data_IF_172551805384
#
_entry.id   IF_172551805384
#
_cell.length_a   1.000
_cell.length_b   1.000
_cell.length_c   1.000
_cell.angle_alpha   90.00
_cell.angle_beta   90.00
_cell.angle_gamma   90.00
#
_symmetry.space_group_name_H-M   'P 1'
#
loop_
_entity.id
_entity.type
_entity.pdbx_description
1 polymer ?
#
# COMPACT_ATOMS: atom_id res chain seq x y z
N UNK A 1 3.23 -44.59 -41.16
CA UNK A 1 4.30 -44.28 -39.80
C UNK A 1 3.91 -43.77 -38.49
N UNK A 2 4.17 -44.43 -37.43
CA UNK A 2 3.12 -44.18 -36.07
C UNK A 2 4.18 -43.12 -35.25
N UNK A 3 5.09 -42.68 -35.78
CA UNK A 3 6.04 -41.97 -35.41
C UNK A 3 5.29 -40.31 -35.68
N UNK A 4 4.72 -40.30 -36.85
CA UNK A 4 4.02 -39.25 -37.13
C UNK A 4 2.77 -38.80 -36.74
N UNK A 5 2.00 -39.75 -36.46
CA UNK A 5 0.28 -39.56 -35.52
C UNK A 5 1.01 -39.27 -33.88
N UNK A 6 1.95 -40.36 -33.45
CA UNK A 6 2.33 -39.63 -32.72
C UNK A 6 3.03 -38.33 -32.15
N UNK A 7 4.06 -37.84 -33.01
CA UNK A 7 4.16 -36.43 -32.76
C UNK A 7 3.17 -35.74 -32.94
N UNK A 8 2.08 -35.80 -33.72
CA UNK A 8 0.71 -34.77 -33.44
C UNK A 8 0.30 -34.84 -32.40
N UNK A 9 0.00 -36.35 -31.86
CA UNK A 9 -0.05 -36.23 -30.17
C UNK A 9 0.68 -35.86 -29.36
N UNK A 10 1.78 -35.46 -29.44
CA UNK A 10 3.11 -35.27 -28.28
C UNK A 10 3.05 -33.71 -28.82
N UNK A 11 2.71 -33.05 -30.30
CA UNK A 11 2.60 -31.44 -30.66
C UNK A 11 1.44 -31.30 -30.33
N UNK A 12 0.28 -31.92 -29.80
CA UNK A 12 -1.27 -31.39 -29.37
C UNK A 12 -0.86 -31.14 -27.76
N UNK A 13 -0.37 -32.02 -26.83
CA UNK A 13 0.10 -31.96 -25.87
C UNK A 13 1.34 -31.34 -25.25
N UNK A 14 2.11 -31.04 -26.51
CA UNK A 14 3.18 -29.96 -25.66
C UNK A 14 2.73 -29.04 -25.47
N UNK A 15 2.79 -27.83 -24.63
CA UNK A 15 2.55 -26.16 -24.27
C UNK A 15 3.24 -25.58 -25.26
N UNK A 16 2.90 -24.69 -26.48
CA UNK A 16 3.39 -23.80 -27.26
C UNK A 16 3.51 -22.55 -26.51
N UNK A 17 4.84 -22.83 -24.91
CA UNK A 17 5.24 -21.83 -24.48
C UNK A 17 5.93 -21.03 -25.47
N UNK A 18 5.62 -19.53 -25.96
CA UNK A 18 6.19 -18.77 -26.80
C UNK A 18 7.61 -18.32 -25.91
N UNK A 19 8.46 -19.04 -26.50
CA UNK A 19 9.63 -19.11 -25.64
C UNK A 19 10.50 -17.35 -25.12
N UNK A 20 9.74 -16.39 -25.31
CA UNK A 20 9.97 -14.92 -25.18
C UNK A 20 9.85 -14.91 -23.46
N UNK A 21 8.67 -15.55 -23.06
CA UNK A 21 7.86 -14.80 -21.69
C UNK A 21 8.43 -16.06 -20.62
N UNK A 22 8.43 -17.42 -21.08
CA UNK A 22 8.80 -18.19 -19.57
C UNK A 22 10.23 -17.87 -18.70
N UNK A 23 11.13 -17.18 -19.54
CA UNK A 23 12.46 -16.32 -18.75
C UNK A 23 11.95 -15.65 -17.82
N UNK A 24 11.06 -14.65 -17.75
CA UNK A 24 10.23 -13.99 -17.16
C UNK A 24 9.57 -14.35 -15.88
N UNK A 25 8.54 -15.27 -16.44
CA UNK A 25 7.84 -16.19 -15.25
C UNK A 25 8.24 -17.11 -14.62
N UNK A 26 9.24 -17.89 -15.18
CA UNK A 26 10.59 -18.22 -14.27
C UNK A 26 11.45 -17.49 -13.23
N UNK A 27 11.25 -16.07 -13.70
CA UNK A 27 12.59 -15.03 -13.24
C UNK A 27 11.70 -14.53 -11.95
N UNK A 28 10.22 -14.42 -12.47
CA UNK A 28 9.13 -13.95 -11.14
C UNK A 28 8.79 -14.88 -10.12
N UNK A 29 9.06 -16.65 -10.49
CA UNK A 29 8.71 -17.30 -9.84
C UNK A 29 9.38 -18.15 -8.90
N UNK A 30 11.24 -17.64 -9.44
CA UNK A 30 11.99 -17.68 -8.73
C UNK A 30 12.17 -16.57 -7.58
N UNK A 31 11.89 -15.82 -8.11
CA UNK A 31 11.85 -14.45 -7.11
C UNK A 31 10.58 -14.37 -5.94
N UNK A 32 9.66 -14.80 -5.76
CA UNK A 32 8.39 -14.86 -5.65
C UNK A 32 9.35 -16.44 -4.30
N UNK A 33 9.50 -17.49 -5.08
CA UNK A 33 10.45 -18.50 -4.61
C UNK A 33 11.25 -18.08 -3.62
N UNK A 34 12.05 -17.10 -3.65
CA UNK A 34 13.31 -16.61 -2.97
C UNK A 34 12.96 -15.74 -1.92
N UNK A 35 11.93 -15.19 -2.54
CA UNK A 35 11.53 -14.54 -1.23
C UNK A 35 10.56 -14.84 -0.09
N UNK A 36 9.66 -15.93 -0.13
CA UNK A 36 9.15 -17.00 0.45
C UNK A 36 10.00 -17.58 0.96
N UNK A 37 11.49 -18.17 0.64
CA UNK A 37 12.21 -18.85 1.22
C UNK A 37 13.09 -18.00 1.99
N UNK A 38 13.50 -16.29 1.59
CA UNK A 38 13.93 -15.77 2.87
C UNK A 38 13.21 -15.25 3.92
N UNK A 39 11.94 -14.86 3.55
CA UNK A 39 11.16 -15.01 4.75
C UNK A 39 10.69 -15.96 5.35
N UNK A 40 10.62 -17.66 4.79
CA UNK A 40 10.87 -18.75 6.04
C UNK A 40 12.08 -19.40 6.20
N UNK A 41 12.76 -18.68 5.51
CA UNK A 41 14.50 -18.81 6.36
C UNK A 41 14.66 -17.58 6.95
N UNK A 42 14.51 -16.68 7.00
CA UNK A 42 14.15 -15.61 8.40
C UNK A 42 13.42 -15.94 9.36
N UNK A 43 12.33 -16.65 9.61
CA UNK A 43 11.51 -17.10 10.52
C UNK A 43 12.08 -18.65 10.92
N UNK A 44 13.05 -19.28 9.99
CA UNK A 44 13.22 -20.06 10.70
C UNK A 44 14.74 -21.01 10.86
N UNK A 45 15.28 -20.19 10.38
CA UNK A 45 16.93 -20.06 10.90
C UNK A 45 16.85 -19.07 10.98
N UNK A 46 17.97 -18.57 12.28
CA UNK A 46 17.93 -17.39 12.96
C UNK A 46 19.52 -16.93 11.82
N UNK A 47 19.18 -16.03 10.64
CA UNK A 47 20.03 -15.10 9.55
C UNK A 47 20.97 -14.58 10.84
N UNK A 48 22.18 -15.04 11.15
CA UNK A 48 22.99 -14.22 11.78
C UNK A 48 23.00 -13.20 11.79
N UNK A 49 22.15 -12.16 11.86
CA UNK A 49 22.52 -10.74 11.64
C UNK A 49 23.76 -10.30 12.88
N UNK A 50 24.11 -11.10 13.86
CA UNK A 50 25.34 -10.62 14.57
C UNK A 50 26.31 -10.65 13.80
N UNK A 51 26.47 -11.64 12.46
CA UNK A 51 27.71 -11.21 11.85
C UNK A 51 27.75 -10.06 11.18
N UNK A 52 26.54 -9.28 10.31
CA UNK A 52 26.55 -7.94 9.95
C UNK A 52 25.90 -6.90 11.62
N UNK A 53 26.06 -7.37 12.72
CA UNK A 53 26.58 -6.44 13.59
C UNK A 53 27.07 -5.25 13.56
N UNK A 54 26.23 -3.84 12.77
CA UNK A 54 27.49 -3.25 12.57
C UNK A 54 27.95 -2.60 13.65
N UNK A 55 29.56 -2.54 13.78
CA UNK A 55 30.03 -2.42 15.28
C UNK A 55 29.33 -1.21 15.84
N UNK A 56 29.14 -1.40 16.85
CA UNK A 56 28.13 -0.18 18.08
C UNK A 56 28.86 1.23 17.31
N UNK A 57 28.28 2.04 17.20
CA UNK A 57 29.33 3.78 16.94
C UNK A 57 29.71 3.69 18.57
N UNK A 58 30.79 4.60 18.32
CA UNK A 58 31.35 5.21 19.69
C UNK A 58 30.36 6.15 20.17
N UNK A 59 29.90 5.42 21.52
CA UNK A 59 29.19 6.17 22.23
C UNK A 59 29.37 7.83 22.31
N UNK A 60 28.56 8.78 22.19
CA UNK A 60 28.46 10.65 22.59
C UNK A 60 28.42 10.31 24.22
N UNK A 61 28.47 11.62 24.18
CA UNK A 61 28.20 12.36 25.84
C UNK A 61 26.56 12.67 25.59
N UNK A 62 26.22 12.49 27.18
CA UNK A 62 24.48 12.29 27.63
C UNK A 62 24.33 13.79 26.51
N UNK A 63 24.63 14.69 26.81
CA UNK A 63 24.27 16.28 26.21
C UNK A 63 24.45 16.39 24.48
N UNK A 64 25.40 15.68 24.27
CA UNK A 64 25.28 15.85 22.66
C UNK A 64 24.28 14.79 21.96
N UNK A 65 24.03 13.90 22.39
CA UNK A 65 22.67 12.65 22.06
C UNK A 65 21.95 13.07 22.02
N UNK A 66 21.16 13.80 23.28
CA UNK A 66 20.07 13.69 24.37
C UNK A 66 19.47 15.24 23.99
N UNK A 67 20.25 16.41 23.40
CA UNK A 67 19.77 17.76 22.99
C UNK A 67 18.97 17.56 21.94
N UNK A 68 19.51 17.84 20.75
CA UNK A 68 18.95 17.24 19.89
C UNK A 68 17.45 16.44 19.20
N UNK A 69 17.64 15.32 20.39
CA UNK A 69 16.49 14.26 19.97
C UNK A 69 15.42 14.93 21.34
N UNK A 70 15.80 15.75 21.97
CA UNK A 70 14.62 16.59 23.03
C UNK A 70 14.03 17.45 22.34
N UNK A 71 15.08 18.45 21.48
CA UNK A 71 14.79 19.62 20.79
C UNK A 71 13.60 18.70 19.75
N UNK A 72 13.54 17.50 19.24
CA UNK A 72 13.04 17.14 18.36
C UNK A 72 11.69 16.80 18.76
N UNK A 73 11.57 16.08 20.01
CA UNK A 73 10.16 15.77 20.45
C UNK A 73 9.62 16.94 21.27
N UNK A 74 10.09 18.33 21.34
CA UNK A 74 9.69 18.87 21.23
C UNK A 74 8.75 19.69 20.29
N UNK A 75 9.62 19.97 19.37
CA UNK A 75 8.93 20.35 18.02
C UNK A 75 7.46 19.36 17.22
N UNK A 76 8.14 17.95 17.74
CA UNK A 76 7.01 17.36 17.56
C UNK A 76 5.55 17.22 18.29
N UNK A 77 5.98 17.56 19.84
CA UNK A 77 4.77 17.72 20.79
C UNK A 77 3.99 19.27 20.19
N UNK A 78 4.83 19.76 20.41
CA UNK A 78 4.20 21.42 19.86
C UNK A 78 3.09 21.16 18.39
N UNK A 79 4.11 20.31 17.36
CA UNK A 79 3.34 19.60 16.28
C UNK A 79 1.92 19.42 16.37
N UNK A 80 2.11 18.00 17.29
CA UNK A 80 0.82 17.40 17.46
C UNK A 80 -0.36 17.90 18.32
N UNK A 81 0.15 18.85 18.95
CA UNK A 81 -0.44 19.84 20.16
C UNK A 81 -1.70 20.88 18.80
N UNK A 82 -1.12 20.99 17.82
CA UNK A 82 -1.15 21.71 17.36
C UNK A 82 -2.37 21.34 16.31
N UNK A 83 -2.20 20.01 15.96
CA UNK A 83 -2.83 19.03 14.99
C UNK A 83 -3.99 18.58 15.80
N UNK A 84 -3.99 18.18 16.95
CA UNK A 84 -4.89 17.89 18.11
C UNK A 84 -6.02 19.17 18.91
N UNK A 85 -5.47 20.30 18.90
CA UNK A 85 -6.43 21.46 18.90
C UNK A 85 -7.43 21.65 17.48
N UNK A 86 -6.27 21.40 16.65
CA UNK A 86 -7.63 21.66 15.44
C UNK A 86 -8.68 20.34 15.60
N UNK A 87 -8.35 19.06 15.79
CA UNK A 87 -9.20 17.98 15.72
C UNK A 87 -10.56 18.09 17.17
N UNK A 88 -9.47 18.46 17.99
CA UNK A 88 -10.86 18.85 19.48
C UNK A 88 -11.78 19.83 19.63
N UNK A 89 -10.96 21.13 18.91
CA UNK A 89 -10.88 22.65 19.08
C UNK A 89 -12.02 23.27 18.19
N UNK A 90 -12.42 22.81 17.00
CA UNK A 90 -13.10 23.39 16.70
C UNK A 90 -12.98 23.23 14.69
N UNK A 91 -13.16 21.84 14.24
CA UNK A 91 -13.54 22.01 12.54
C UNK A 91 -14.77 23.07 12.34
N UNK A 92 -15.93 23.07 12.87
CA UNK A 92 -16.91 24.24 12.93
C UNK A 92 -16.73 25.75 12.74
N UNK A 93 -15.77 25.98 13.68
CA UNK A 93 -15.17 27.13 13.30
C UNK A 93 -13.83 27.94 12.73
N UNK A 94 -13.06 26.97 12.37
CA UNK A 94 -12.16 27.49 11.07
C UNK A 94 -12.83 27.71 10.19
N UNK A 95 -13.78 26.66 9.59
CA UNK A 95 -14.63 26.49 8.03
C UNK A 95 -15.39 27.58 7.87
N UNK A 96 -15.91 27.97 8.98
CA UNK A 96 -17.04 29.45 9.13
C UNK A 96 -15.98 30.95 8.60
N UNK A 97 -15.01 30.74 8.90
CA UNK A 97 -14.17 32.06 8.38
C UNK A 97 -12.97 31.71 7.82
N UNK A 98 -12.88 30.57 6.78
CA UNK A 98 -11.74 31.03 6.06
C UNK A 98 -11.86 30.67 4.28
N UNK A 99 -13.26 30.50 4.23
CA UNK A 99 -13.79 30.14 2.81
C UNK A 99 -13.35 29.12 2.42
N UNK A 100 -12.42 28.17 2.80
CA UNK A 100 -11.53 27.43 1.82
C UNK A 100 -11.97 25.79 1.92
N UNK A 101 -13.34 25.32 1.08
CA UNK A 101 -13.51 24.17 0.70
C UNK A 101 -12.77 23.15 0.95
N UNK A 102 -13.07 22.14 2.22
CA UNK A 102 -12.41 20.93 2.84
C UNK A 102 -10.87 20.14 1.78
N UNK A 103 -11.62 20.33 0.69
CA UNK A 103 -11.01 19.55 -0.48
C UNK A 103 -9.85 20.31 -0.96
N UNK A 104 -8.99 21.44 -0.43
CA UNK A 104 -8.04 22.12 -0.65
C UNK A 104 -6.63 21.78 0.29
N UNK A 105 -7.40 22.02 1.36
CA UNK A 105 -6.51 21.46 2.64
C UNK A 105 -5.82 20.39 3.05
N UNK A 106 -6.72 19.10 2.18
CA UNK A 106 -6.41 17.91 2.27
C UNK A 106 -5.26 17.50 1.05
N UNK A 107 -4.84 18.50 0.01
CA UNK A 107 -4.20 18.27 -0.89
C UNK A 107 -2.89 18.23 -0.84
N UNK A 108 -2.48 19.71 0.24
CA UNK A 108 -0.82 19.93 0.68
C UNK A 108 -0.64 18.62 2.22
N UNK A 109 0.35 18.07 2.37
CA UNK A 109 1.19 17.99 3.31
C UNK A 109 1.12 16.09 3.72
N UNK A 110 -0.03 15.31 3.17
CA UNK A 110 0.19 14.25 3.28
C UNK A 110 1.61 13.66 3.06
N UNK A 111 2.17 13.46 1.92
CA UNK A 111 3.58 13.87 1.54
C UNK A 111 4.44 14.17 2.08
N UNK A 112 4.59 14.94 3.17
CA UNK A 112 5.49 15.66 4.25
C UNK A 112 5.28 14.92 5.21
N UNK A 113 4.11 14.14 5.93
CA UNK A 113 3.47 13.24 7.14
C UNK A 113 4.23 11.83 6.53
N UNK A 114 4.22 11.50 5.19
CA UNK A 114 4.76 10.19 5.10
C UNK A 114 6.37 10.34 5.47
N UNK A 115 6.94 11.28 4.62
CA UNK A 115 8.34 11.71 4.49
C UNK A 115 8.52 12.11 6.29
N UNK A 116 7.70 12.42 6.60
CA UNK A 116 8.74 12.97 8.30
C UNK A 116 8.30 11.27 9.18
N UNK A 117 7.52 10.51 9.23
CA UNK A 117 7.71 9.23 9.61
C UNK A 117 8.45 8.32 8.87
N UNK A 118 9.18 8.47 7.64
CA UNK A 118 10.43 7.79 7.52
C UNK A 118 11.75 8.42 7.84
N UNK A 119 11.36 9.74 8.14
CA UNK A 119 12.77 10.49 8.45
C UNK A 119 13.01 10.24 9.91
N UNK A 120 11.89 10.29 11.01
CA UNK A 120 11.61 9.96 12.17
C UNK A 120 12.39 8.75 12.53
N UNK A 121 11.82 7.38 11.57
CA UNK A 121 12.41 6.09 11.43
C UNK A 121 14.41 5.78 11.37
N UNK A 122 14.79 6.95 10.46
CA UNK A 122 16.14 7.30 9.96
C UNK A 122 16.96 7.52 11.61
N UNK A 123 16.36 8.94 11.91
CA UNK A 123 16.87 9.45 13.08
C UNK A 123 16.82 8.31 14.54
N UNK A 124 15.58 7.71 14.68
CA UNK A 124 15.31 7.40 15.80
C UNK A 124 16.70 5.77 15.37
N UNK A 125 17.08 5.35 14.25
CA UNK A 125 17.94 4.51 13.62
C UNK A 125 19.43 4.63 13.89
N UNK A 126 19.35 6.01 13.53
CA UNK A 126 21.01 6.77 13.85
C UNK A 126 21.10 6.95 15.42
N UNK A 127 20.17 7.87 15.89
CA UNK A 127 20.06 7.57 17.15
C UNK A 127 20.82 6.76 18.22
N UNK A 128 19.63 5.33 17.64
CA UNK A 128 19.76 3.98 18.34
C UNK A 128 22.10 3.85 18.05
N UNK A 129 21.83 4.02 17.36
CA UNK A 129 23.26 3.18 17.27
C UNK A 129 24.45 4.35 17.80
N UNK A 130 24.37 5.63 18.12
CA UNK A 130 25.50 6.12 18.86
C UNK A 130 24.47 6.34 20.31
N UNK A 131 23.82 6.04 20.76
CA UNK A 131 23.24 6.08 22.01
C UNK A 131 24.36 5.76 23.50
N UNK A 132 24.21 6.52 24.43
CA UNK A 132 24.90 6.81 25.63
C UNK A 132 25.07 5.32 26.33
N UNK A 133 26.07 4.13 26.38
CA UNK A 133 26.08 3.05 27.09
C UNK A 133 26.69 2.91 28.40
N UNK A 134 27.04 4.35 29.26
CA UNK A 134 27.39 4.04 30.55
C UNK A 134 26.89 3.13 31.61
N UNK A 135 25.59 3.56 32.08
CA UNK A 135 24.56 2.98 33.15
C UNK A 135 23.57 2.89 32.79
N UNK A 136 22.38 2.79 34.61
CA UNK A 136 21.33 2.89 34.22
C UNK A 136 20.47 3.72 34.04
N UNK A 137 20.83 5.35 34.31
CA UNK A 137 20.45 6.24 34.03
C UNK A 137 20.32 6.89 32.41
N UNK A 138 21.36 6.19 31.90
CA UNK A 138 21.80 6.28 30.54
C UNK A 138 20.62 5.36 29.69
N UNK A 139 20.22 4.44 30.31
CA UNK A 139 19.65 3.23 29.52
C UNK A 139 17.64 3.93 29.60
N UNK A 140 17.66 4.61 30.77
CA UNK A 140 15.90 4.93 31.04
C UNK A 140 15.81 6.37 30.30
N UNK A 141 17.31 7.30 30.56
CA UNK A 141 16.96 8.56 29.05
C UNK A 141 16.56 7.79 27.76
N UNK A 142 17.71 6.99 27.53
CA UNK A 142 17.60 6.78 25.88
C UNK A 142 16.10 6.37 26.02
N UNK A 143 15.51 4.72 26.39
CA UNK A 143 14.22 4.43 26.67
C UNK A 143 12.86 5.28 26.17
N UNK A 144 13.09 6.22 27.33
CA UNK A 144 12.55 7.40 27.47
C UNK A 144 12.33 8.66 26.47
N UNK A 145 14.04 9.32 25.72
CA UNK A 145 13.42 9.86 24.37
C UNK A 145 13.04 9.14 23.47
N UNK A 146 13.50 7.85 23.37
CA UNK A 146 13.22 6.91 21.63
C UNK A 146 11.91 6.92 22.05
N UNK A 147 11.32 6.66 23.45
CA UNK A 147 10.10 6.42 23.44
C UNK A 147 8.84 6.90 23.01
N UNK A 148 9.50 8.32 23.61
CA UNK A 148 8.64 9.42 23.50
C UNK A 148 8.38 9.67 21.98
N UNK A 149 9.51 9.87 20.86
CA UNK A 149 9.83 10.12 19.52
C UNK A 149 8.99 9.25 18.88
N UNK A 150 8.91 8.20 19.37
CA UNK A 150 7.81 7.03 18.48
C UNK A 150 6.46 7.03 18.84
N UNK A 151 6.42 7.50 20.10
CA UNK A 151 4.89 7.80 20.42
C UNK A 151 4.34 9.51 19.70
N UNK A 152 5.34 9.78 20.13
CA UNK A 152 4.99 11.33 18.59
C UNK A 152 4.76 11.14 17.70
N UNK A 153 5.80 10.15 17.12
CA UNK A 153 5.67 10.09 15.60
C UNK A 153 4.32 8.65 14.99
N UNK A 154 3.88 8.16 16.38
CA UNK A 154 2.53 7.30 15.66
C UNK A 154 1.18 8.28 15.65
N UNK A 155 1.35 9.18 16.61
CA UNK A 155 0.32 10.03 16.63
C UNK A 155 0.42 11.29 15.74
N UNK A 156 1.49 11.12 14.62
CA UNK A 156 1.41 11.88 13.43
C UNK A 156 1.07 10.81 11.87
N UNK A 157 1.37 9.46 12.31
CA UNK A 157 1.12 8.33 11.77
C UNK A 157 -0.55 8.24 11.40
N UNK A 158 -1.03 8.43 12.55
CA UNK A 158 -2.53 8.65 12.56
C UNK A 158 -3.15 10.13 12.41
N UNK A 159 -2.51 11.15 12.55
CA UNK A 159 -2.70 12.29 11.94
C UNK A 159 -3.00 12.41 10.21
N UNK A 160 -2.26 11.24 9.69
CA UNK A 160 -1.98 11.03 8.19
C UNK A 160 -2.49 10.28 7.39
N UNK A 161 -3.36 9.06 8.47
CA UNK A 161 -4.23 8.79 8.02
C UNK A 161 -5.73 9.20 8.12
N UNK A 162 -5.54 9.94 8.75
CA UNK A 162 -7.53 10.44 8.92
C UNK A 162 -7.63 11.61 8.01
N UNK A 163 -6.69 12.35 7.60
CA UNK A 163 -5.89 13.15 6.64
C UNK A 163 -6.66 12.52 4.86
N UNK A 164 -6.01 11.17 4.95
CA UNK A 164 -6.34 10.34 3.93
C UNK A 164 -8.01 10.24 3.41
N UNK A 165 -8.24 9.31 4.81
CA UNK A 165 -9.50 9.21 5.04
C UNK A 165 -10.47 10.37 4.26
N UNK A 166 -9.95 11.65 5.07
CA UNK A 166 -10.99 12.69 4.44
C UNK A 166 -10.83 13.18 3.20
N UNK A 167 -9.64 12.50 2.53
CA UNK A 167 -9.16 12.99 1.16
C UNK A 167 -10.20 11.59 0.57
N UNK A 168 -10.02 10.40 0.74
CA UNK A 168 -10.86 9.71 0.09
C UNK A 168 -12.57 10.17 0.28
N UNK A 169 -12.96 10.38 1.64
CA UNK A 169 -14.23 10.62 1.41
C UNK A 169 -14.57 11.92 0.49
N UNK A 170 -13.57 13.07 0.10
CA UNK A 170 -14.17 13.69 -0.79
C UNK A 170 -13.82 13.60 -2.52
N UNK A 171 -12.74 12.07 -2.59
CA UNK A 171 -12.43 12.18 -3.74
C UNK A 171 -12.48 10.97 -4.47
N UNK A 172 -12.83 10.38 -3.40
CA UNK A 172 -13.07 8.30 -3.70
C UNK A 172 -11.56 7.75 -3.30
N UNK A 173 -11.65 6.76 -3.59
CA UNK A 173 -10.70 5.51 -3.51
C UNK A 173 -9.62 5.56 -4.52
N UNK A 174 -8.61 5.39 -4.98
CA UNK A 174 -7.40 5.29 -6.03
C UNK A 174 -6.32 3.89 -5.05
N UNK A 175 -5.94 3.45 -6.38
CA UNK A 175 -4.60 2.48 -6.34
C UNK A 175 -3.54 2.93 -5.31
N UNK A 176 -3.35 4.52 -5.79
CA UNK A 176 -2.02 5.88 -5.29
C UNK A 176 -2.72 5.74 -3.82
N UNK A 177 -3.77 5.81 -3.00
CA UNK A 177 -4.13 6.04 -1.68
C UNK A 177 -3.82 5.05 -1.10
N UNK A 178 -4.75 3.94 -1.36
CA UNK A 178 -4.85 2.09 -1.30
C UNK A 178 -3.22 2.04 -0.56
N UNK A 179 -2.01 2.19 -1.73
CA UNK A 179 -0.93 1.88 -1.64
C UNK A 179 0.25 2.44 -0.35
N UNK A 180 -0.06 3.59 -0.11
CA UNK A 180 -0.06 4.78 0.16
C UNK A 180 -0.35 4.75 1.74
N UNK A 181 -1.55 4.56 2.25
CA UNK A 181 -1.98 4.21 3.46
C UNK A 181 -1.38 2.69 4.34
N UNK A 182 -1.43 1.93 2.97
CA UNK A 182 -0.93 0.57 3.71
C UNK A 182 0.56 0.82 3.89
N UNK A 183 1.42 1.41 3.25
CA UNK A 183 3.02 2.38 3.68
C UNK A 183 2.97 2.29 4.56
N UNK A 184 2.11 3.80 5.34
CA UNK A 184 1.86 4.78 6.19
C UNK A 184 1.46 3.27 7.44
N UNK A 185 0.29 2.61 7.67
CA UNK A 185 0.02 1.43 8.25
C UNK A 185 1.53 0.95 8.61
N UNK A 186 2.45 0.53 7.81
CA UNK A 186 3.55 -0.54 8.01
C UNK A 186 4.76 0.49 8.24
N UNK A 187 4.88 1.52 8.48
CA UNK A 187 5.55 2.22 8.84
C UNK A 187 5.29 2.52 10.63
N UNK A 188 4.16 2.48 10.37
CA UNK A 188 3.21 2.93 12.46
C UNK A 188 3.52 1.28 12.90
N UNK A 189 3.58 0.21 11.77
CA UNK A 189 3.88 -1.02 12.88
C UNK A 189 5.27 -1.14 13.02
N UNK A 190 6.29 -0.79 12.34
CA UNK A 190 7.60 -0.76 12.02
C UNK A 190 7.91 0.44 13.54
N UNK A 191 7.33 1.52 13.94
CA UNK A 191 7.57 2.63 15.61
C UNK A 191 7.37 1.83 16.24
N UNK A 192 5.95 0.85 16.28
CA UNK A 192 5.23 -0.19 17.72
C UNK A 192 6.49 -1.21 17.59
N UNK A 193 6.82 -2.13 16.84
CA UNK A 193 7.86 -3.21 17.05
C UNK A 193 9.33 -2.25 17.29
N UNK A 194 9.66 -0.93 17.14
CA UNK A 194 10.64 -0.51 17.41
C UNK A 194 10.79 -0.16 18.94
N UNK A 195 9.31 0.47 19.55
CA UNK A 195 8.93 0.61 20.66
C UNK A 195 9.10 -0.76 21.80
N UNK A 196 8.51 -1.91 21.24
CA UNK A 196 8.71 -3.49 21.70
C UNK A 196 10.07 -3.94 21.71
N UNK A 197 11.35 -3.43 21.07
CA UNK A 197 12.05 -3.57 21.22
C UNK A 197 13.10 -3.05 22.04
N UNK A 198 12.48 -2.00 22.50
CA UNK A 198 12.94 -1.02 23.78
C UNK A 198 12.86 -1.55 24.97
N UNK A 199 11.74 -2.43 25.19
CA UNK A 199 11.68 -2.93 26.28
C UNK A 199 12.02 -4.57 26.08
N UNK A 200 12.01 -5.54 24.96
CA UNK A 200 12.18 -6.61 25.18
C UNK A 200 13.12 -7.11 24.56
N UNK A 201 13.82 -6.07 24.19
CA UNK A 201 15.45 -5.81 23.23
C UNK A 201 15.54 -5.85 21.63
N UNK A 202 16.12 -5.59 21.02
CA UNK A 202 16.55 -5.30 19.75
C UNK A 202 16.82 -6.61 18.33
N UNK A 203 17.04 -7.61 19.05
CA UNK A 203 17.54 -8.95 18.43
C UNK A 203 16.75 -9.60 17.50
N UNK A 204 15.07 -9.33 17.54
CA UNK A 204 14.71 -10.13 17.01
C UNK A 204 13.77 -9.05 15.83
N UNK A 205 13.84 -7.90 15.89
CA UNK A 205 13.43 -6.48 15.52
C UNK A 205 13.92 -6.77 13.82
N UNK A 206 14.83 -6.69 13.54
CA UNK A 206 15.10 -7.16 12.17
C UNK A 206 14.37 -7.99 11.58
N UNK A 207 14.23 -8.91 12.02
CA UNK A 207 13.44 -10.79 11.07
C UNK A 207 12.11 -10.21 11.56
N UNK A 208 11.15 -8.99 12.77
CA UNK A 208 9.87 -9.00 12.78
C UNK A 208 9.82 -7.91 11.62
N UNK A 209 10.35 -6.67 11.40
CA UNK A 209 10.11 -6.14 10.50
C UNK A 209 10.36 -6.43 8.53
N UNK A 210 11.45 -7.47 8.50
CA UNK A 210 11.12 -7.98 6.96
C UNK A 210 9.78 -9.07 7.32
N UNK A 211 9.22 -9.82 8.09
CA UNK A 211 8.19 -10.73 8.27
C UNK A 211 7.12 -9.61 7.80
N UNK A 212 7.34 -8.49 8.82
CA UNK A 212 5.72 -7.72 8.55
C UNK A 212 6.00 -6.99 7.18
N UNK A 213 6.96 -6.90 6.65
CA UNK A 213 6.87 -6.10 5.32
C UNK A 213 6.71 -7.07 4.32
N UNK A 214 7.27 -8.75 4.38
CA UNK A 214 6.30 -9.68 3.42
C UNK A 214 5.14 -9.64 3.63
N UNK A 215 4.27 -9.80 5.05
CA UNK A 215 3.52 -10.10 5.33
C UNK A 215 2.03 -9.41 4.60
N UNK A 216 2.90 -7.91 4.81
CA UNK A 216 2.15 -6.94 4.54
C UNK A 216 2.38 -6.58 2.87
N UNK A 217 3.07 -7.36 2.07
CA UNK A 217 2.84 -7.05 0.35
C UNK A 217 2.27 -8.27 0.09
N UNK A 218 1.89 -9.16 0.94
CA UNK A 218 1.35 -10.46 0.44
C UNK A 218 0.07 -10.16 0.52
N UNK A 219 -0.46 -9.68 1.67
CA UNK A 219 -1.37 -9.21 2.16
C UNK A 219 -2.65 -7.91 0.91
N UNK A 220 -1.67 -7.27 0.85
CA UNK A 220 -1.76 -5.99 -0.34
C UNK A 220 -2.17 -7.16 -1.64
N UNK A 221 -1.33 -8.14 -1.91
CA UNK A 221 -1.91 -8.43 -3.32
C UNK A 221 -3.05 -9.19 -3.14
N UNK A 222 -2.94 -10.01 -1.99
CA UNK A 222 -4.60 -11.04 -1.59
C UNK A 222 -5.39 -10.44 -1.69
N UNK A 223 -5.33 -9.23 -1.30
CA UNK A 223 -6.86 -8.35 -0.97
C UNK A 223 -7.42 -7.89 -2.38
N UNK A 224 -5.96 -7.57 -3.72
CA UNK A 224 -6.57 -7.25 -4.67
C UNK A 224 -7.18 -5.58 -4.89
N UNK A 225 -6.09 -4.73 -4.79
CA UNK A 225 -6.51 -3.75 -4.50
C UNK A 225 -7.53 -2.44 -5.55
N UNK A 226 -7.47 -3.69 -6.76
CA UNK A 226 -8.05 -2.72 -7.89
C UNK A 226 -9.97 -3.13 -7.77
N UNK A 227 -10.41 -4.44 -6.95
CA UNK A 227 -11.89 -4.83 -6.49
C UNK A 227 -11.83 -4.35 -5.33
N UNK A 228 -10.74 -3.82 -4.42
CA UNK A 228 -11.47 -2.77 -3.00
C UNK A 228 -11.67 -1.40 -3.54
N UNK A 229 -10.90 -0.83 -4.29
CA UNK A 229 -11.28 0.47 -5.24
C UNK A 229 -12.13 0.34 -5.68
N UNK A 230 -12.79 -0.71 -6.52
CA UNK A 230 -14.13 -0.79 -6.94
C UNK A 230 -15.49 -0.49 -6.62
N UNK A 231 -14.98 -1.81 -5.50
CA UNK A 231 -16.11 -1.87 -4.60
C UNK A 231 -16.51 -0.53 -3.74
N UNK A 232 -15.36 0.19 -3.13
CA UNK A 232 -15.46 1.03 -1.71
C UNK A 232 -16.07 2.41 -3.04
N UNK A 233 -16.14 2.81 -4.26
CA UNK A 233 -16.48 3.90 -5.25
C UNK A 233 -17.81 3.72 -5.53
N UNK A 234 -18.46 2.21 -6.20
CA UNK A 234 -19.52 1.73 -6.02
C UNK A 234 -20.67 1.79 -4.89
N UNK A 235 -20.07 1.23 -3.76
CA UNK A 235 -20.52 1.75 -2.30
C UNK A 235 -21.08 3.02 -2.49
N UNK A 236 -19.88 4.09 -2.59
CA UNK A 236 -20.21 5.28 -2.04
C UNK A 236 -21.39 6.27 -3.55
N UNK A 237 -20.91 5.87 -4.69
CA UNK A 237 -22.14 5.98 -5.66
C UNK A 237 -23.34 5.93 -5.16
N UNK A 238 -24.00 4.49 -4.51
CA UNK A 238 -25.03 4.13 -3.89
C UNK A 238 -25.47 5.22 -2.96
N UNK A 239 -24.96 5.85 -2.15
CA UNK A 239 -25.24 6.69 -1.34
C UNK A 239 -25.58 8.26 -1.54
N UNK A 240 -24.65 8.71 -2.86
CA UNK A 240 -24.61 10.14 -2.90
C UNK A 240 -24.62 9.67 -4.46
N UNK A 241 -25.23 9.41 -5.27
CA UNK A 241 -25.45 9.50 -6.95
C UNK A 241 -24.72 10.79 -7.39
N UNK A 242 -23.23 10.93 -8.31
CA UNK A 242 -22.96 11.50 -8.78
C UNK A 242 -21.56 11.71 -9.05
N UNK A 243 -20.84 10.91 -7.79
CA UNK A 243 -19.34 11.10 -7.73
C UNK A 243 -18.99 9.99 -7.94
N UNK A 244 -19.32 8.86 -9.00
CA UNK A 244 -18.46 7.64 -9.71
C UNK A 244 -17.46 8.41 -10.70
N UNK A 245 -16.12 8.11 -11.17
CA UNK A 245 -15.02 8.79 -12.08
C UNK A 245 -15.19 7.64 -12.89
N UNK A 246 -16.02 7.38 -13.54
CA UNK A 246 -16.34 6.36 -14.40
C UNK A 246 -14.16 6.60 -15.61
N UNK A 247 -13.97 7.64 -15.78
CA UNK A 247 -12.88 7.39 -16.68
C UNK A 247 -11.71 7.00 -15.65
N UNK A 248 -11.28 6.72 -14.76
CA UNK A 248 -10.68 6.21 -13.80
C UNK A 248 -10.87 4.58 -13.85
N UNK A 249 -12.09 4.18 -13.55
CA UNK A 249 -12.80 2.86 -13.40
C UNK A 249 -12.23 1.90 -14.42
N UNK A 250 -12.69 2.56 -15.73
CA UNK A 250 -11.43 1.84 -16.97
C UNK A 250 -10.52 1.44 -16.81
N UNK A 251 -9.71 1.96 -16.11
CA UNK A 251 -8.25 1.39 -15.84
C UNK A 251 -7.77 0.87 -14.99
N UNK A 252 -8.45 -0.05 -14.14
CA UNK A 252 -8.96 -1.20 -13.15
C UNK A 252 -8.08 -2.27 -13.91
N UNK A 253 -7.97 -2.89 -13.19
CA UNK A 253 -7.24 -4.62 -13.53
C UNK A 253 -8.95 -5.27 -13.96
N UNK A 254 -8.67 -6.75 -14.39
CA UNK A 254 -9.55 -7.71 -14.31
C UNK A 254 -10.48 -7.71 -12.82
N UNK A 255 -9.66 -8.04 -12.18
CA UNK A 255 -10.06 -7.95 -10.19
C UNK A 255 -11.29 -7.13 -10.38
N UNK A 256 -11.26 -6.09 -10.85
CA UNK A 256 -12.89 -4.85 -10.15
C UNK A 256 -13.76 -5.28 -10.96
N UNK A 257 -13.69 -6.46 -12.13
CA UNK A 257 -14.83 -6.90 -12.92
C UNK A 257 -15.98 -7.38 -12.52
N UNK A 258 -15.84 -8.14 -11.21
CA UNK A 258 -16.99 -8.50 -10.12
C UNK A 258 -17.71 -7.53 -9.53
N UNK A 259 -16.54 -6.37 -8.89
CA UNK A 259 -17.48 -4.87 -8.38
C UNK A 259 -18.33 -4.21 -9.46
N UNK A 260 -17.49 -4.12 -11.09
CA UNK A 260 -18.25 -3.22 -12.04
C UNK A 260 -19.54 -3.91 -12.58
N UNK A 261 -19.24 -5.31 -12.70
CA UNK A 261 -20.63 -5.96 -12.96
C UNK A 261 -21.97 -5.26 -12.58
N UNK A 262 -21.95 -4.80 -11.00
CA UNK A 262 -22.94 -4.63 -10.30
C UNK A 262 -23.60 -3.13 -10.46
N UNK A 263 -22.78 -2.33 -11.22
CA UNK A 263 -23.06 -1.16 -11.91
C UNK A 263 -24.60 -1.54 -12.74
N UNK A 264 -25.50 -0.35 -12.79
CA UNK A 264 -26.82 -0.24 -13.50
C UNK A 264 -26.20 -0.06 -15.08
N UNK A 265 -26.89 -0.13 -16.61
CA UNK A 265 -26.45 0.26 -17.35
C UNK A 265 -26.82 1.83 -17.27
N UNK A 266 -26.23 2.56 -18.20
CA UNK A 266 -24.80 2.33 -19.15
C UNK A 266 -23.67 2.52 -18.17
N UNK A 267 -23.37 2.76 -17.19
CA UNK A 267 -22.33 2.87 -16.71
C UNK A 267 -21.45 1.51 -16.57
N UNK A 268 -22.14 0.49 -16.29
CA UNK A 268 -21.46 -0.81 -15.78
C UNK A 268 -20.74 -0.81 -17.58
N UNK A 269 -21.58 -1.07 -18.84
CA UNK A 269 -21.09 -1.24 -20.05
C UNK A 269 -19.40 -0.30 -20.59
N UNK A 270 -19.62 1.01 -19.90
CA UNK A 270 -18.98 2.34 -19.66
C UNK A 270 -17.62 1.63 -19.51
N UNK A 271 -17.73 1.04 -17.70
CA UNK A 271 -16.58 1.25 -16.92
C UNK A 271 -15.87 0.10 -17.31
N UNK A 272 -16.22 -1.16 -18.08
CA UNK A 272 -15.81 -2.22 -18.49
C UNK A 272 -15.27 -2.58 -19.74
N UNK A 273 -15.52 -1.54 -20.51
CA UNK A 273 -15.07 -1.34 -22.15
C UNK A 273 -14.12 -1.17 -22.09
N UNK A 274 -12.85 -0.66 -21.60
CA UNK A 274 -11.69 -0.82 -21.34
C UNK A 274 -11.11 -2.07 -21.30
N UNK A 275 -11.32 -2.64 -20.04
CA UNK A 275 -10.94 -3.78 -19.82
C UNK A 275 -11.59 -5.13 -20.17
N UNK A 276 -12.49 -4.82 -21.21
CA UNK A 276 -12.83 -6.20 -21.74
C UNK A 276 -11.96 -5.85 -23.27
N UNK A 277 -11.70 -4.56 -23.52
CA UNK A 277 -10.31 -4.66 -24.94
C UNK A 277 -9.24 -5.49 -24.72
N UNK A 278 -8.61 -5.25 -23.08
CA UNK A 278 -7.70 -5.98 -22.85
C UNK A 278 -7.47 -6.71 -22.49
N UNK A 279 -8.53 -7.44 -22.40
CA UNK A 279 -8.99 -9.14 -22.08
C UNK A 279 -8.37 -10.12 -22.95
N UNK A 280 -8.03 -11.59 -22.72
CA UNK A 280 -7.32 -12.53 -23.47
C UNK A 280 -8.34 -12.43 -24.69
N UNK A 281 -7.55 -13.09 -26.09
CA UNK A 281 -8.51 -13.48 -26.90
C UNK A 281 -8.64 -14.91 -26.16
N UNK A 282 -9.59 -16.00 -27.11
CA UNK A 282 -10.15 -17.26 -27.33
C UNK A 282 -8.93 -18.07 -27.56
N UNK A 283 -7.71 -17.37 -28.16
CA UNK A 283 -6.41 -18.15 -28.44
C UNK A 283 -5.43 -17.87 -27.47
N UNK A 284 -5.83 -17.27 -26.47
CA UNK A 284 -4.35 -17.58 -24.87
C UNK A 284 -4.69 -18.61 -24.54
N UNK A 285 -3.20 -20.00 -24.15
CA UNK A 285 -3.22 -20.40 -23.68
C UNK A 285 -4.11 -20.21 -22.06
N UNK A 286 -4.50 -21.49 -21.63
CA UNK A 286 -5.11 -21.27 -20.59
C UNK A 286 -4.12 -20.78 -18.92
N UNK A 287 -3.17 -21.38 -19.56
CA UNK A 287 -1.78 -21.02 -18.46
C UNK A 287 -1.30 -19.59 -18.62
N UNK A 288 -1.66 -18.75 -19.20
CA UNK A 288 -1.32 -17.47 -19.76
C UNK A 288 -2.57 -16.50 -19.07
N UNK A 289 -2.94 -17.07 -18.56
CA UNK A 289 -4.81 -16.02 -18.31
C UNK A 289 -4.33 -16.02 -16.58
N UNK A 290 -4.85 -15.19 -15.70
CA UNK A 290 -5.00 -15.05 -14.84
C UNK A 290 -6.06 -15.46 -14.09
N UNK A 291 -6.34 -16.12 -12.63
CA UNK A 291 -7.74 -16.42 -12.40
C UNK A 291 -8.96 -15.08 -12.70
N UNK A 292 -8.29 -13.40 -12.36
CA UNK A 292 -8.84 -12.72 -12.57
C UNK A 292 -9.83 -12.43 -13.89
N UNK A 293 -8.87 -12.66 -14.91
CA UNK A 293 -8.76 -12.46 -16.11
C UNK A 293 -10.20 -13.80 -16.65
N UNK A 294 -10.06 -14.93 -15.90
CA UNK A 294 -10.56 -15.82 -16.48
C UNK A 294 -12.15 -16.03 -15.99
N UNK A 295 -12.39 -15.25 -14.53
CA UNK A 295 -13.49 -14.52 -14.14
C UNK A 295 -14.38 -13.49 -15.01
N UNK A 296 -13.55 -12.54 -15.50
CA UNK A 296 -13.88 -11.64 -15.77
C UNK A 296 -14.38 -11.94 -17.46
N UNK A 297 -13.89 -13.39 -18.05
CA UNK A 297 -14.54 -13.66 -19.15
C UNK A 297 -15.63 -14.02 -19.10
N UNK A 298 -16.29 -15.15 -17.83
CA UNK A 298 -17.16 -15.33 -17.19
C UNK A 298 -18.33 -14.63 -17.05
N UNK A 299 -17.66 -13.75 -16.84
CA UNK A 299 -18.85 -12.90 -16.53
C UNK A 299 -19.14 -11.77 -17.78
N UNK A 300 -18.19 -11.57 -18.29
CA UNK A 300 -18.61 -10.79 -19.61
C UNK A 300 -19.41 -11.45 -20.81
N UNK A 301 -19.29 -12.82 -20.60
CA UNK A 301 -20.34 -14.37 -21.47
C UNK A 301 -21.27 -13.98 -21.01
N UNK A 302 -21.66 -14.29 -19.81
CA UNK A 302 -23.55 -14.02 -18.87
C UNK A 302 -23.80 -13.11 -19.24
N UNK A 303 -22.86 -12.13 -18.94
CA UNK A 303 -24.10 -10.67 -19.19
C UNK A 303 -23.15 -9.57 -20.14
N UNK A 304 -23.17 -9.76 -21.85
CA UNK A 304 -22.47 -8.69 -22.56
C UNK A 304 -22.39 -7.54 -22.09
N UNK A 305 -22.01 -6.66 -22.71
CA UNK A 305 -21.70 -5.31 -22.97
C UNK A 305 -22.65 -4.49 -23.80
N UNK A 306 -23.65 -3.83 -23.55
CA UNK A 306 -24.25 -3.03 -24.78
C UNK A 306 -23.95 -2.52 -25.40
N UNK A 307 -24.28 -2.35 -27.02
CA UNK A 307 -23.66 -1.91 -28.10
C UNK A 307 -23.38 -0.51 -28.37
N UNK A 308 -23.07 0.15 -28.90
CA UNK A 308 -23.42 2.01 -29.08
C UNK A 308 -22.09 2.61 -28.08
N UNK A 309 -22.05 4.03 -27.69
CA UNK A 309 -21.58 4.44 -27.07
C UNK A 309 -21.96 4.68 -25.76
N UNK A 310 -22.24 3.74 -25.13
CA UNK A 310 -22.35 3.62 -23.52
C UNK A 310 -21.52 4.92 -22.97
N UNK A 311 -20.33 4.75 -23.05
CA UNK A 311 -19.52 6.17 -22.13
C UNK A 311 -20.28 7.92 -22.03
N UNK A 312 -20.41 7.56 -23.80
CA UNK A 312 -21.39 9.13 -23.82
C UNK A 312 -22.67 9.26 -23.34
N UNK A 313 -23.19 7.81 -23.09
CA UNK A 313 -24.42 7.82 -22.04
C UNK A 313 -24.87 7.91 -20.60
N UNK A 314 -23.59 7.49 -20.26
CA UNK A 314 -22.91 7.45 -19.06
C UNK A 314 -22.49 8.93 -18.89
N UNK A 315 -22.46 10.19 -19.61
CA UNK A 315 -22.12 11.14 -19.35
C UNK A 315 -20.83 11.48 -19.21
N UNK A 316 -19.35 10.43 -20.03
CA UNK A 316 -18.11 10.45 -19.96
C UNK A 316 -17.98 11.51 -21.42
N UNK A 317 -17.50 12.79 -21.71
CA UNK A 317 -17.19 13.52 -22.62
C UNK A 317 -15.84 12.36 -23.49
N UNK A 318 -16.09 12.28 -24.87
CA UNK A 318 -15.07 11.57 -25.72
C UNK A 318 -13.44 12.22 -25.29
N UNK A 319 -13.65 13.65 -25.15
CA UNK A 319 -12.20 14.11 -24.76
C UNK A 319 -11.45 13.21 -23.60
N UNK A 320 -11.93 12.58 -23.11
CA UNK A 320 -11.37 11.71 -22.16
C UNK A 320 -11.12 10.24 -22.60
N UNK A 321 -11.43 9.35 -23.39
CA UNK A 321 -11.70 8.41 -24.06
C UNK A 321 -10.48 8.44 -24.97
N UNK A 322 -9.29 9.06 -24.96
CA UNK A 322 -7.89 8.97 -25.39
C UNK A 322 -6.69 8.79 -24.55
#
# INVERSE_FOLDING_TARGET
>A
GADAAFADLLGSLAPDTGAGDVPLRLFLLALGALGALAAARAAAAPLRFDRAAAKPGKARGRLEWALPLVLLDVLFAAFNAVQLAVLFGGYDKVLASTGLTYAQYARQGFWQLLWATVLTLVVIALAARWAPRGGRGDRLLVRGTLGLLCLLALVVVASALRRMDLYVEAYGLTRLRVSVMGAELWLGLVLVLVTAAGVWGARWLPRAVVASAAAGVLAFGLASPDDLVARQNIARHAGEPGRLDLAYLQNLSADAVPALDSLPEPQRSCALEEIARELPDARTPWYAISLAEHTALGILRERPLEGGDPCWRAGLPRAVMR
#
